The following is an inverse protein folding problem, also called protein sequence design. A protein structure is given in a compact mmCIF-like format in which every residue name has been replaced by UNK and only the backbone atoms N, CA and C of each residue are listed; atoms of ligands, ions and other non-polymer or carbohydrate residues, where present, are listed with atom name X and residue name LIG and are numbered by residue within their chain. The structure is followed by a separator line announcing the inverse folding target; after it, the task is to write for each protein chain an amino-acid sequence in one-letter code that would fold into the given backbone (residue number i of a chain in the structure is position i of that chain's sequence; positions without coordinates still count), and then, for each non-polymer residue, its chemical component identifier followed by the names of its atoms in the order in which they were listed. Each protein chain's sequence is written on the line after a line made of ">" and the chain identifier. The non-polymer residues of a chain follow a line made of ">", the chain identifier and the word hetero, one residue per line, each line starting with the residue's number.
data_IF_911740349426
#
_entry.id   IF_911740349426
#
_cell.length_a   1.000
_cell.length_b   1.000
_cell.length_c   1.000
_cell.angle_alpha   90.00
_cell.angle_beta   90.00
_cell.angle_gamma   90.00
#
_symmetry.space_group_name_H-M   'P 1'
#
loop_
_entity.id
_entity.type
_entity.pdbx_description
1 polymer ?
#
# COMPACT_ATOMS: atom_id res chain seq x y z
N UNK A 1 -30.54 -2.37 -24.70
CA UNK A 1 -30.38 -1.63 -25.82
C UNK A 1 -31.12 -2.39 -27.34
N UNK A 2 -31.61 -3.51 -26.50
CA UNK A 2 -32.54 -4.75 -28.16
C UNK A 2 -33.62 -3.36 -28.76
N UNK A 3 -34.35 -3.45 -26.99
CA UNK A 3 -35.63 -2.30 -27.18
C UNK A 3 -35.56 -1.34 -27.84
N UNK A 4 -34.67 -0.62 -27.44
CA UNK A 4 -34.57 1.14 -28.24
C UNK A 4 -34.13 1.03 -29.71
N UNK A 5 -32.98 0.07 -30.08
CA UNK A 5 -33.11 -0.29 -31.74
C UNK A 5 -34.27 -0.46 -32.26
N UNK A 6 -35.19 -1.64 -31.75
CA UNK A 6 -36.81 -1.89 -32.27
C UNK A 6 -37.47 -0.40 -32.14
N UNK A 7 -37.98 0.27 -31.09
CA UNK A 7 -37.98 1.49 -31.30
C UNK A 7 -37.60 2.48 -32.17
N UNK A 8 -36.14 2.59 -32.21
CA UNK A 8 -35.98 3.60 -33.28
C UNK A 8 -35.84 3.49 -34.86
N UNK A 9 -36.18 1.76 -35.33
CA UNK A 9 -36.81 1.17 -36.47
C UNK A 9 -37.77 1.66 -36.28
N UNK A 10 -39.26 1.55 -35.59
CA UNK A 10 -40.65 1.48 -35.60
C UNK A 10 -40.83 3.06 -36.13
N UNK A 11 -39.46 4.29 -35.86
CA UNK A 11 -39.98 5.38 -35.45
C UNK A 11 -39.17 6.05 -37.06
N UNK A 12 -38.60 5.00 -37.63
CA UNK A 12 -38.19 5.01 -39.10
C UNK A 12 -36.83 5.59 -39.08
N UNK A 13 -35.82 6.06 -37.90
CA UNK A 13 -34.75 6.16 -37.80
C UNK A 13 -33.96 5.77 -38.98
N UNK A 14 -33.14 6.56 -39.75
CA UNK A 14 -32.13 5.60 -40.69
C UNK A 14 -31.37 4.93 -40.47
N UNK A 15 -30.53 5.27 -39.07
CA UNK A 15 -29.51 4.26 -38.52
C UNK A 15 -29.51 4.07 -37.14
N UNK A 16 -30.30 2.88 -37.01
CA UNK A 16 -30.56 2.32 -35.25
C UNK A 16 -29.75 0.64 -34.90
N UNK A 17 -28.87 0.86 -35.84
CA UNK A 17 -27.97 -0.70 -35.94
C UNK A 17 -27.02 -0.52 -34.38
N UNK A 18 -27.01 -1.26 -33.06
CA UNK A 18 -25.91 -1.21 -32.36
C UNK A 18 -24.77 -1.28 -33.05
N UNK A 19 -23.93 -0.15 -32.84
CA UNK A 19 -22.17 0.00 -32.94
C UNK A 19 -21.97 -1.04 -32.11
N UNK A 20 -21.07 -2.29 -32.25
CA UNK A 20 -20.38 -3.14 -31.21
C UNK A 20 -18.79 -2.33 -31.01
N UNK A 21 -18.90 -0.89 -31.65
CA UNK A 21 -17.07 0.57 -30.75
C UNK A 21 -18.25 1.16 -30.43
N UNK A 22 -19.32 1.24 -30.38
CA UNK A 22 -20.24 2.50 -29.14
C UNK A 22 -19.60 2.00 -27.73
N UNK A 23 -18.71 2.52 -27.05
CA UNK A 23 -17.95 2.23 -25.67
C UNK A 23 -18.96 2.52 -25.13
N UNK A 24 -20.07 1.67 -24.54
CA UNK A 24 -20.45 1.08 -23.09
C UNK A 24 -19.76 1.58 -21.41
N UNK A 25 -19.77 3.27 -21.87
CA UNK A 25 -19.30 3.28 -20.59
C UNK A 25 -20.07 2.54 -19.34
N UNK A 26 -18.87 1.71 -18.97
CA UNK A 26 -19.20 0.87 -17.28
C UNK A 26 -17.94 1.08 -16.24
N UNK A 27 -19.15 1.85 -15.65
CA UNK A 27 -18.66 2.29 -14.01
C UNK A 27 -18.26 1.27 -13.23
N UNK A 28 -17.44 1.06 -12.66
CA UNK A 28 -17.15 0.02 -11.25
C UNK A 28 -16.76 0.79 -10.18
N UNK A 29 -17.09 0.43 -9.41
CA UNK A 29 -16.51 0.72 -7.79
C UNK A 29 -15.50 -0.52 -7.70
N UNK A 30 -13.98 -0.31 -7.25
CA UNK A 30 -13.16 -1.35 -7.27
C UNK A 30 -12.81 -0.83 -5.47
N UNK A 31 -12.65 -1.57 -4.38
CA UNK A 31 -12.18 -1.47 -3.35
C UNK A 31 -10.61 -2.34 -3.44
N UNK A 32 -9.66 -1.56 -2.95
CA UNK A 32 -8.30 -1.81 -2.41
C UNK A 32 -8.10 -1.50 -0.90
N UNK A 33 -7.50 -3.11 -0.36
CA UNK A 33 -7.08 -2.56 0.93
C UNK A 33 -5.33 -3.04 0.91
N UNK A 34 -4.90 -2.06 1.45
CA UNK A 34 -3.55 -2.39 1.66
C UNK A 34 -2.89 -2.46 3.43
N UNK A 35 -2.19 -3.31 3.69
CA UNK A 35 -1.55 -2.76 4.94
C UNK A 35 0.43 -2.79 4.67
N UNK A 36 1.00 -2.30 5.82
CA UNK A 36 2.34 -1.68 5.46
C UNK A 36 2.99 -2.01 6.83
N UNK A 37 3.55 -3.38 7.29
CA UNK A 37 4.35 -3.91 8.22
C UNK A 37 5.49 -2.71 9.04
N UNK A 38 5.20 -1.61 8.89
CA UNK A 38 6.27 -0.70 9.05
C UNK A 38 7.61 -1.68 10.20
N UNK A 39 7.47 -2.25 11.12
CA UNK A 39 8.30 -3.10 11.90
C UNK A 39 9.35 -3.92 11.06
N UNK A 40 8.80 -4.29 9.82
CA UNK A 40 9.40 -5.45 8.94
C UNK A 40 10.12 -4.38 7.91
N UNK A 41 9.24 -3.43 7.44
CA UNK A 41 9.37 -2.64 6.23
C UNK A 41 11.05 -2.06 6.44
N UNK A 42 12.14 -2.37 5.46
CA UNK A 42 13.61 -1.95 5.44
C UNK A 42 14.10 -2.60 6.45
N UNK A 43 13.89 -3.74 7.01
CA UNK A 43 14.68 -4.72 7.37
C UNK A 43 14.43 -6.21 6.65
N UNK A 44 15.75 -6.50 6.72
CA UNK A 44 16.06 -8.46 5.52
C UNK A 44 16.66 -9.34 6.62
N UNK A 45 16.86 -10.32 6.41
CA UNK A 45 17.85 -11.60 6.98
C UNK A 45 18.24 -11.85 5.79
N UNK A 46 19.09 -12.67 6.31
CA UNK A 46 20.20 -13.92 5.28
C UNK A 46 20.24 -14.58 6.21
N UNK A 47 20.62 -16.03 5.89
CA UNK A 47 21.52 -17.12 6.34
C UNK A 47 22.21 -17.14 5.10
N UNK A 48 23.80 -16.76 5.92
CA UNK A 48 24.95 -17.15 5.07
C UNK A 48 26.03 -18.18 5.50
N UNK A 49 26.54 -18.99 4.49
CA UNK A 49 27.67 -19.95 5.05
C UNK A 49 28.84 -18.99 5.58
N UNK A 50 29.16 -17.83 5.09
CA UNK A 50 30.38 -16.88 5.04
C UNK A 50 30.30 -16.05 5.36
N UNK A 51 30.27 -14.60 6.00
CA UNK A 51 30.79 -14.17 6.12
C UNK A 51 32.00 -12.66 6.20
N UNK A 52 32.29 -11.72 5.51
CA UNK A 52 33.96 -11.21 5.74
C UNK A 52 33.00 -10.01 6.48
N UNK A 53 33.77 -9.27 7.44
CA UNK A 53 33.14 -8.19 8.28
C UNK A 53 34.07 -7.12 7.32
N UNK A 54 35.56 -7.61 7.13
CA UNK A 54 36.29 -6.33 6.40
C UNK A 54 35.73 -5.82 4.95
N UNK A 55 35.76 -6.80 4.14
CA UNK A 55 34.75 -6.70 3.17
C UNK A 55 33.44 -6.57 2.68
N UNK A 56 32.87 -6.21 4.05
CA UNK A 56 31.24 -7.01 4.12
C UNK A 56 30.65 -7.50 2.75
N UNK A 57 31.33 -8.56 2.77
CA UNK A 57 31.13 -10.12 1.91
C UNK A 57 30.36 -10.95 2.20
N UNK A 58 29.30 -11.31 1.79
CA UNK A 58 28.22 -12.69 2.41
C UNK A 58 28.80 -13.62 1.39
N UNK A 59 28.73 -14.96 1.56
CA UNK A 59 28.72 -16.43 0.79
C UNK A 59 27.88 -17.08 1.27
N UNK A 60 26.58 -17.06 0.26
CA UNK A 60 25.33 -18.21 0.31
C UNK A 60 26.28 -19.56 -0.61
N UNK A 61 26.02 -20.78 -0.83
CA UNK A 61 26.47 -22.14 -1.55
C UNK A 61 25.16 -22.33 -1.55
N UNK A 62 25.19 -22.93 -2.94
CA UNK A 62 24.33 -23.08 -3.53
C UNK A 62 24.34 -24.56 -4.73
N UNK A 63 23.98 -25.57 -4.88
CA UNK A 63 23.90 -26.36 -5.81
C UNK A 63 23.17 -26.61 -7.10
N UNK A 64 24.06 -26.27 -7.93
CA UNK A 64 23.79 -26.38 -9.56
C UNK A 64 24.27 -27.71 -10.25
N UNK A 65 23.39 -28.43 -11.19
CA UNK A 65 24.14 -29.53 -11.25
C UNK A 65 25.21 -30.67 -10.86
N UNK A 66 24.26 -30.48 -10.03
CA UNK A 66 25.02 -31.56 -8.87
C UNK A 66 26.61 -30.83 -8.19
N UNK A 67 26.95 -29.75 -8.47
CA UNK A 67 28.26 -28.76 -8.54
C UNK A 67 27.93 -28.11 -7.17
N UNK A 68 28.94 -27.82 -6.30
CA UNK A 68 28.62 -27.14 -5.52
C UNK A 68 28.86 -25.42 -5.99
N UNK A 69 28.40 -24.57 -5.92
CA UNK A 69 28.64 -23.16 -6.22
C UNK A 69 28.48 -22.33 -4.98
N UNK A 70 29.52 -21.24 -5.55
CA UNK A 70 29.31 -19.98 -4.22
C UNK A 70 28.91 -18.84 -4.67
N UNK A 71 27.72 -18.23 -4.37
CA UNK A 71 27.18 -16.67 -4.52
C UNK A 71 27.77 -16.00 -3.45
N UNK A 72 28.13 -14.97 -4.15
CA UNK A 72 28.86 -13.76 -3.32
C UNK A 72 28.79 -12.45 -3.66
N UNK A 73 28.05 -11.79 -2.56
CA UNK A 73 27.41 -10.90 -2.84
C UNK A 73 28.04 -9.32 -1.65
N UNK A 74 28.40 -8.18 -2.06
CA UNK A 74 28.90 -7.26 -1.24
C UNK A 74 27.22 -6.29 -0.92
N UNK A 75 27.63 -6.39 0.47
CA UNK A 75 26.61 -4.79 0.96
C UNK A 75 27.24 -3.64 0.85
N UNK A 76 27.11 -2.47 0.21
CA UNK A 76 26.90 -1.09 -0.11
C UNK A 76 26.11 -0.68 1.08
N UNK A 77 26.39 -0.51 2.07
CA UNK A 77 25.76 0.18 3.91
C UNK A 77 26.32 1.84 3.45
N UNK A 78 25.80 2.58 2.24
CA UNK A 78 25.74 3.50 2.67
C UNK A 78 24.33 4.52 3.52
N UNK A 79 23.78 3.52 3.72
CA UNK A 79 22.40 4.09 4.68
C UNK A 79 21.89 3.14 5.47
N UNK A 80 22.86 2.11 6.02
CA UNK A 80 22.26 0.73 6.82
C UNK A 80 22.88 0.42 7.82
N UNK A 81 22.30 -0.05 9.02
CA UNK A 81 23.01 -1.13 9.56
C UNK A 81 23.67 -2.92 9.18
N UNK A 82 24.56 -3.38 9.37
CA UNK A 82 24.40 -4.20 8.64
C UNK A 82 25.13 -5.03 10.28
N UNK A 83 23.96 -6.16 11.19
CA UNK A 83 24.49 -6.51 12.00
C UNK A 83 24.73 -8.03 12.07
N UNK A 84 25.71 -9.07 12.32
CA UNK A 84 25.99 -10.26 12.51
C UNK A 84 25.92 -11.29 13.33
N UNK A 85 25.51 -12.05 13.52
CA UNK A 85 25.76 -13.34 14.66
C UNK A 85 26.16 -14.47 13.97
N UNK A 86 26.69 -15.91 14.66
CA UNK A 86 26.82 -16.87 14.53
C UNK A 86 25.86 -17.34 14.96
N UNK A 87 24.99 -18.75 14.38
CA UNK A 87 23.97 -19.31 14.64
C UNK A 87 24.48 -20.21 15.63
N UNK A 88 24.13 -20.82 16.79
CA UNK A 88 24.90 -21.52 17.55
C UNK A 88 24.05 -22.87 17.13
N UNK A 89 25.30 -23.82 17.24
CA UNK A 89 24.64 -25.50 16.31
C UNK A 89 24.82 -25.55 14.73
N UNK A 90 25.24 -24.32 14.31
CA UNK A 90 25.66 -24.49 13.17
C UNK A 90 26.95 -23.32 12.73
N UNK A 91 27.90 -23.73 11.42
CA UNK A 91 28.91 -22.89 10.66
C UNK A 91 28.06 -21.46 9.91
N UNK A 92 27.12 -21.18 10.37
CA UNK A 92 26.53 -20.37 9.22
C UNK A 92 26.28 -19.12 10.40
N UNK A 93 26.51 -17.70 9.27
CA UNK A 93 25.97 -16.93 9.79
C UNK A 93 24.49 -16.08 9.53
N UNK A 94 23.64 -15.71 10.67
CA UNK A 94 22.87 -14.81 10.52
C UNK A 94 23.26 -13.07 10.29
N UNK A 95 22.44 -12.70 9.18
CA UNK A 95 22.96 -11.44 8.76
C UNK A 95 21.75 -10.61 8.97
N UNK A 96 21.59 -9.56 9.49
CA UNK A 96 20.35 -8.90 9.25
C UNK A 96 20.72 -7.15 9.18
N UNK A 97 20.05 -6.75 7.81
CA UNK A 97 20.63 -5.45 6.98
C UNK A 97 19.15 -5.05 7.31
N UNK A 98 19.61 -3.26 8.27
CA UNK A 98 18.10 -2.40 8.56
C UNK A 98 18.84 -1.02 8.22
N UNK A 99 17.64 -0.94 7.31
CA UNK A 99 17.68 0.78 6.72
C UNK A 99 18.24 2.01 7.74
N UNK A 100 18.31 2.86 7.73
CA UNK A 100 18.50 4.05 8.77
C UNK A 100 16.80 4.14 8.80
N UNK A 101 16.47 4.97 9.70
CA UNK A 101 15.02 4.85 10.38
C UNK A 101 14.23 5.96 9.35
N UNK A 102 15.49 7.20 9.39
CA UNK A 102 15.15 8.66 8.05
C UNK A 102 14.59 7.94 6.73
N UNK A 103 15.88 6.96 6.29
CA UNK A 103 15.55 6.72 4.98
C UNK A 103 14.00 5.77 4.90
N UNK A 104 14.15 5.04 6.11
CA UNK A 104 12.62 3.68 5.70
C UNK A 104 11.33 4.63 6.10
N UNK A 105 11.25 5.81 7.00
CA UNK A 105 10.20 6.26 7.12
C UNK A 105 9.59 7.24 5.45
N UNK A 106 10.57 7.83 5.54
CA UNK A 106 10.64 9.00 3.95
C UNK A 106 9.89 8.13 2.89
N UNK A 107 10.52 6.63 2.43
CA UNK A 107 9.93 5.74 1.70
C UNK A 107 8.58 5.12 1.90
N UNK A 108 8.17 4.89 3.13
CA UNK A 108 6.56 4.67 3.77
C UNK A 108 5.68 6.33 3.11
N UNK A 109 6.48 6.65 3.55
CA UNK A 109 5.45 8.48 3.12
C UNK A 109 5.09 8.37 1.62
N UNK A 110 6.59 8.11 0.89
CA UNK A 110 6.43 8.68 -0.53
C UNK A 110 5.65 6.97 -1.08
N UNK A 111 5.34 6.15 -0.39
CA UNK A 111 4.51 5.16 -0.95
C UNK A 111 3.08 5.64 -0.65
N UNK A 112 3.06 6.12 0.53
CA UNK A 112 1.36 6.34 1.21
C UNK A 112 0.68 7.70 0.01
N UNK A 113 1.27 8.59 0.07
CA UNK A 113 1.21 9.78 -0.57
C UNK A 113 0.98 9.11 -2.06
N UNK A 114 1.86 8.54 -2.62
CA UNK A 114 1.65 7.67 -4.30
C UNK A 114 0.22 7.10 -4.32
N UNK A 115 -0.23 6.76 -2.92
CA UNK A 115 -1.81 6.06 -3.57
C UNK A 115 -2.30 6.88 -2.95
N UNK A 116 -2.49 7.78 -1.99
CA UNK A 116 -3.16 8.92 -1.48
C UNK A 116 -3.50 10.21 -2.81
N UNK A 117 -2.80 10.42 -3.69
CA UNK A 117 -2.79 11.35 -4.86
C UNK A 117 -2.87 10.34 -6.15
N UNK A 118 -2.83 9.47 -5.88
CA UNK A 118 -3.51 8.31 -7.50
C UNK A 118 -2.28 7.76 -7.66
N UNK A 119 -2.11 6.92 -9.14
CA UNK A 119 -1.87 6.15 -9.44
C UNK A 119 -1.81 6.64 -11.01
N UNK A 120 -0.36 6.91 -11.44
CA UNK A 120 -0.41 6.27 -13.19
C UNK A 120 -1.14 5.08 -13.59
N UNK A 121 -2.07 4.71 -14.75
CA UNK A 121 -2.84 4.20 -15.28
C UNK A 121 -2.60 4.33 -16.72
N UNK A 122 -1.44 3.49 -17.77
CA UNK A 122 -1.84 3.72 -19.17
C UNK A 122 -2.66 2.31 -19.77
N UNK A 123 -3.61 2.95 -20.53
CA UNK A 123 -4.46 2.11 -21.20
C UNK A 123 -4.92 2.21 -22.59
N UNK A 124 -4.24 1.45 -23.38
CA UNK A 124 -4.54 1.24 -25.21
C UNK A 124 -4.17 2.91 -25.54
N UNK A 125 -3.41 3.79 -25.36
CA UNK A 125 -2.48 4.71 -25.87
C UNK A 125 -2.62 6.10 -24.91
N UNK A 126 -4.24 5.55 -23.99
CA UNK A 126 -4.34 6.68 -23.22
C UNK A 126 -3.37 6.74 -21.94
N UNK A 127 -3.23 7.68 -21.39
CA UNK A 127 -2.60 8.37 -20.28
C UNK A 127 -3.94 8.63 -18.74
N UNK A 128 -4.25 7.75 -18.17
CA UNK A 128 -5.31 8.06 -17.00
C UNK A 128 -4.45 8.13 -16.06
N UNK A 129 -5.38 9.10 -14.54
CA UNK A 129 -4.87 8.93 -13.03
C UNK A 129 -5.74 7.93 -12.71
N UNK A 130 -5.83 7.06 -11.82
CA UNK A 130 -6.25 6.45 -11.01
C UNK A 130 -6.27 6.79 -9.56
N UNK A 131 -6.64 8.17 -9.39
CA UNK A 131 -7.78 8.67 -7.97
C UNK A 131 -8.62 8.02 -6.78
N UNK A 132 -8.54 7.56 -5.23
CA UNK A 132 -9.32 7.02 -5.06
C UNK A 132 -9.97 8.01 -4.46
N UNK A 133 -11.03 7.56 -4.33
CA UNK A 133 -12.80 7.94 -4.31
C UNK A 133 -13.01 8.66 -2.90
N UNK A 134 -12.04 7.69 -2.28
CA UNK A 134 -12.17 8.22 -0.73
C UNK A 134 -10.91 7.21 -0.19
N UNK A 135 -10.71 7.40 1.08
CA UNK A 135 -9.05 6.50 1.34
C UNK A 135 -9.61 6.84 3.13
N UNK A 136 -9.53 5.51 3.47
CA UNK A 136 -9.57 5.40 5.02
C UNK A 136 -7.99 4.94 5.72
N UNK A 137 -7.29 5.47 6.32
CA UNK A 137 -5.93 4.95 6.79
C UNK A 137 -6.04 5.21 8.54
N UNK A 138 -5.23 4.01 9.27
CA UNK A 138 -4.56 4.10 10.62
C UNK A 138 -3.67 3.60 10.78
N UNK A 139 -2.95 3.64 12.26
CA UNK A 139 -2.52 2.40 12.58
C UNK A 139 -2.74 1.46 12.95
N UNK A 140 -2.34 0.57 13.09
CA UNK A 140 -2.89 -1.07 13.60
C UNK A 140 -2.13 -1.24 14.17
N UNK A 141 -2.48 -2.43 15.31
CA UNK A 141 -1.78 -3.39 16.28
C UNK A 141 -1.08 -4.72 15.63
N UNK A 142 -2.08 -5.03 14.45
CA UNK A 142 -1.72 -6.17 13.75
C UNK A 142 -1.86 -6.11 12.01
N UNK A 143 -0.63 -6.12 11.34
CA UNK A 143 -0.52 -6.14 10.40
C UNK A 143 -1.78 -6.98 9.48
N UNK A 144 -3.02 -6.09 9.59
CA UNK A 144 -4.26 -6.86 8.89
C UNK A 144 -4.89 -5.86 8.54
N UNK A 145 -6.16 -6.58 7.27
CA UNK A 145 -6.10 -5.22 6.45
C UNK A 145 -8.31 -5.05 7.19
N UNK A 146 -7.79 -4.20 8.64
CA UNK A 146 -8.65 -4.36 9.35
C UNK A 146 -10.13 -3.88 9.12
N UNK A 147 -9.97 -2.49 7.65
CA UNK A 147 -11.05 -1.66 7.33
C UNK A 147 -11.82 -2.75 6.12
N UNK A 148 -11.22 -4.03 6.01
CA UNK A 148 -11.59 -4.11 4.84
C UNK A 148 -13.31 -4.88 4.46
N UNK A 149 -13.95 -5.65 5.78
CA UNK A 149 -14.28 -6.27 6.16
C UNK A 149 -15.93 -5.13 6.72
N UNK A 150 -15.84 -4.28 7.29
CA UNK A 150 -16.39 -3.52 7.84
C UNK A 150 -17.06 -2.38 6.56
N UNK A 151 -15.96 -1.67 5.89
CA UNK A 151 -16.29 -0.58 4.58
C UNK A 151 -17.02 -0.90 3.55
N UNK A 152 -18.13 -0.46 3.43
CA UNK A 152 -18.99 -0.90 1.80
C UNK A 152 -19.29 0.32 1.35
N UNK A 153 -19.83 0.71 -0.40
CA UNK A 153 -20.19 1.80 -0.39
C UNK A 153 -22.08 1.45 -0.62
N UNK A 154 -22.91 1.99 -0.17
CA UNK A 154 -24.26 1.44 -0.74
C UNK A 154 -24.59 2.86 -1.65
N UNK A 155 -25.57 2.41 -2.45
CA UNK A 155 -26.52 3.49 -2.94
C UNK A 155 -27.72 3.84 -2.45
N UNK A 156 -27.75 5.21 -1.83
CA UNK A 156 -29.46 5.87 -1.27
C UNK A 156 -29.82 6.99 -1.92
N UNK A 157 -31.17 6.93 -2.69
CA UNK A 157 -31.79 8.00 -3.06
C UNK A 157 -30.75 8.17 -4.43
N UNK A 158 -30.32 7.61 -4.91
CA UNK A 158 -29.04 7.80 -6.37
C UNK A 158 -27.52 8.51 -5.85
N UNK A 159 -27.76 8.72 -4.76
CA UNK A 159 -26.27 9.06 -4.14
C UNK A 159 -25.38 7.81 -3.66
N UNK A 160 -24.16 7.79 -3.79
CA UNK A 160 -23.33 6.73 -3.16
C UNK A 160 -22.63 6.86 -1.77
N UNK A 161 -22.82 6.40 -1.01
CA UNK A 161 -23.02 6.75 0.38
C UNK A 161 -21.68 5.66 1.13
N UNK A 162 -20.82 6.12 1.71
CA UNK A 162 -19.85 5.06 2.22
C UNK A 162 -20.54 4.63 3.75
N UNK A 163 -20.06 3.57 3.98
CA UNK A 163 -20.99 2.74 5.41
C UNK A 163 -20.15 1.72 6.08
N UNK A 164 -20.26 1.91 7.16
CA UNK A 164 -19.31 1.02 8.73
C UNK A 164 -18.47 1.39 9.00
N UNK A 165 -18.16 3.04 8.62
CA UNK A 165 -16.82 3.32 9.36
C UNK A 165 -16.80 3.57 10.92
N UNK A 166 -18.01 3.86 11.64
CA UNK A 166 -18.55 3.70 13.17
C UNK A 166 -18.15 2.28 13.75
N UNK A 167 -18.96 1.32 13.02
CA UNK A 167 -18.01 -0.28 13.29
C UNK A 167 -16.99 -0.31 13.35
N UNK A 168 -16.03 0.16 12.46
CA UNK A 168 -14.81 0.00 11.92
C UNK A 168 -14.19 0.64 13.67
N UNK A 169 -14.53 1.64 13.65
CA UNK A 169 -13.59 2.76 15.10
C UNK A 169 -14.02 1.86 16.47
N UNK A 170 -15.09 1.26 16.53
CA UNK A 170 -15.04 0.14 17.61
C UNK A 170 -13.93 -1.14 17.52
N UNK A 171 -13.26 -1.06 16.65
CA UNK A 171 -12.37 -2.44 16.45
C UNK A 171 -10.92 -1.90 17.16
N UNK A 172 -10.59 -3.04 18.35
CA UNK A 172 -9.07 -2.55 19.41
C UNK A 172 -8.31 -2.94 18.45
N UNK A 173 -8.44 -2.85 17.13
CA UNK A 173 -6.60 -3.38 17.05
C UNK A 173 -6.59 -1.95 15.82
N UNK A 174 -7.37 -1.09 15.86
CA UNK A 174 -7.15 0.64 15.71
C UNK A 174 -6.64 1.07 16.55
N UNK A 175 -4.91 1.79 16.39
CA UNK A 175 -4.49 2.70 17.20
C UNK A 175 -4.30 4.00 16.60
N UNK A 176 -4.72 5.05 17.76
CA UNK A 176 -4.64 6.59 17.82
C UNK A 176 -6.24 6.62 16.45
N UNK A 177 -5.94 7.39 15.67
CA UNK A 177 -6.73 8.31 15.30
C UNK A 177 -7.03 7.35 13.95
N UNK A 178 -8.16 7.78 12.78
CA UNK A 178 -8.24 7.38 11.60
C UNK A 178 -8.07 8.18 10.89
N UNK A 179 -7.14 8.41 9.73
CA UNK A 179 -7.60 9.39 8.55
C UNK A 179 -8.65 8.72 7.50
N UNK A 180 -9.31 9.85 7.43
CA UNK A 180 -10.48 10.17 6.36
C UNK A 180 -10.62 11.10 5.12
N UNK A 181 -10.30 10.83 4.15
CA UNK A 181 -10.43 11.64 3.04
C UNK A 181 -11.14 10.91 1.58
N UNK A 182 -12.54 12.17 1.85
CA UNK A 182 -13.19 11.69 0.20
C UNK A 182 -13.43 12.67 -0.51
N UNK A 183 -13.82 12.70 -1.70
CA UNK A 183 -13.87 13.82 -2.47
C UNK A 183 -15.89 14.09 -2.95
N UNK A 184 -15.86 14.82 -3.72
CA UNK A 184 -17.29 15.44 -4.33
C UNK A 184 -18.08 14.30 -4.57
N UNK A 185 -17.37 13.51 -5.56
CA UNK A 185 -18.46 12.19 -6.01
C UNK A 185 -18.49 11.27 -5.03
N UNK A 186 -17.95 11.28 -3.51
CA UNK A 186 -18.36 10.02 -2.79
C UNK A 186 -18.01 10.77 -1.66
N UNK A 187 -18.86 11.43 -0.68
CA UNK A 187 -18.81 12.10 0.93
C UNK A 187 -18.47 10.82 1.74
N UNK A 188 -18.10 11.41 2.74
CA UNK A 188 -17.92 10.65 4.09
C UNK A 188 -18.50 11.37 4.70
N UNK A 189 -19.22 11.11 5.29
CA UNK A 189 -20.76 11.76 6.34
C UNK A 189 -20.56 11.26 7.68
N UNK A 190 -18.88 11.40 8.33
CA UNK A 190 -18.98 10.48 9.42
C UNK A 190 -18.40 11.27 10.84
N UNK A 191 -18.82 11.57 11.77
CA UNK A 191 -18.44 12.89 13.17
C UNK A 191 -17.83 11.60 14.35
N UNK A 192 -16.95 11.89 14.34
CA UNK A 192 -16.40 11.00 15.81
C UNK A 192 -14.88 11.51 15.70
N UNK A 193 -14.53 11.87 17.32
CA UNK A 193 -13.65 12.34 17.73
C UNK A 193 -12.10 11.64 17.12
N UNK A 194 -12.16 9.93 16.84
CA UNK A 194 -11.33 9.47 16.25
C UNK A 194 -11.16 9.81 14.98
N UNK A 195 -11.67 10.65 14.51
CA UNK A 195 -11.85 10.54 13.10
C UNK A 195 -10.74 11.85 12.95
N UNK A 196 -9.98 12.35 12.05
CA UNK A 196 -9.06 13.46 11.33
C UNK A 196 -8.76 13.54 9.69
N UNK A 197 -8.99 14.30 9.28
CA UNK A 197 -8.94 15.31 8.03
C UNK A 197 -7.40 15.66 7.55
N UNK A 198 -6.89 15.74 8.81
CA UNK A 198 -5.74 16.45 8.62
C UNK A 198 -4.53 15.12 8.64
N UNK A 199 -4.02 15.08 7.00
CA UNK A 199 -2.91 14.12 6.58
C UNK A 199 -1.64 14.44 7.42
N UNK A 200 -1.10 15.36 7.68
CA UNK A 200 0.26 15.31 8.48
C UNK A 200 0.09 15.12 10.16
N UNK A 201 -1.25 15.74 11.00
CA UNK A 201 -1.63 15.00 11.90
C UNK A 201 -1.84 13.38 11.74
N UNK A 202 -2.39 12.62 10.95
CA UNK A 202 -2.28 11.33 11.03
C UNK A 202 -1.04 10.81 10.60
N UNK A 203 0.21 11.14 9.72
CA UNK A 203 1.51 10.66 10.09
C UNK A 203 2.22 10.95 11.07
N UNK A 204 2.15 12.09 11.59
CA UNK A 204 2.46 12.31 12.82
C UNK A 204 2.17 11.26 14.49
N UNK A 205 0.83 11.08 14.29
CA UNK A 205 0.28 9.74 14.79
C UNK A 205 0.91 8.46 14.72
N UNK A 206 1.13 7.70 13.83
CA UNK A 206 1.64 6.77 12.91
C UNK A 206 3.30 7.16 13.33
N UNK A 207 3.84 8.13 13.95
CA UNK A 207 5.22 7.54 14.03
C UNK A 207 5.86 8.16 12.65
N UNK A 208 5.35 8.76 11.92
CA UNK A 208 6.41 9.02 10.07
C UNK A 208 6.16 10.56 10.16
N UNK A 209 6.90 11.29 10.82
CA UNK A 209 7.22 12.31 10.66
C UNK A 209 8.14 13.02 9.82
N UNK A 210 7.73 14.18 9.26
CA UNK A 210 8.41 14.44 8.04
C UNK A 210 10.07 15.08 8.96
N UNK A 211 11.00 14.03 8.55
CA UNK A 211 12.45 13.92 9.63
C UNK A 211 13.26 15.63 9.42
N UNK A 212 12.81 16.45 10.21
CA UNK A 212 13.59 17.33 10.64
C UNK A 212 14.23 17.26 12.33
N UNK A 213 14.46 16.08 12.53
CA UNK A 213 14.90 15.44 13.45
C UNK A 213 16.16 14.45 13.83
N UNK A 214 17.44 14.70 14.51
CA UNK A 214 18.36 14.22 14.94
C UNK A 214 17.68 13.07 16.20
N UNK A 215 17.88 12.14 15.43
CA UNK A 215 17.48 10.85 16.38
C UNK A 215 18.25 10.08 16.36
N UNK A 216 19.79 9.88 17.16
CA UNK A 216 20.67 8.57 17.41
C UNK A 216 19.63 7.80 18.00
N UNK A 217 20.42 6.38 16.41
CA UNK A 217 19.41 4.89 17.32
C UNK A 217 19.88 4.98 18.64
N UNK A 218 19.33 4.28 19.99
CA UNK A 218 19.54 3.96 21.00
C UNK A 218 19.42 2.42 20.65
N UNK A 219 21.06 2.45 21.42
CA UNK A 219 21.69 1.02 21.17
C UNK A 219 20.81 -0.24 21.49
#
# INVERSE_FOLDING_TARGET
>A
NHDLVQRGKKQGLPKVDPDPYNKEEHSSLYKLTLTIDSDIFGKDMIIADKYDESSKSITVKYKEDNAQKDFIFKIESNNGVVKHSKINDTEKYRIDIVVNPKTRNKRIIDILESIKNGLYAQSSGEANTIVPLFIIASGVKIPSPVFHSFIDVKKEDGVLKVIGIKDCLKNSWIDGKVFVQDCERIRVDVKDEKITDDWNAFLKEVGLENGNGNENPKT
#
